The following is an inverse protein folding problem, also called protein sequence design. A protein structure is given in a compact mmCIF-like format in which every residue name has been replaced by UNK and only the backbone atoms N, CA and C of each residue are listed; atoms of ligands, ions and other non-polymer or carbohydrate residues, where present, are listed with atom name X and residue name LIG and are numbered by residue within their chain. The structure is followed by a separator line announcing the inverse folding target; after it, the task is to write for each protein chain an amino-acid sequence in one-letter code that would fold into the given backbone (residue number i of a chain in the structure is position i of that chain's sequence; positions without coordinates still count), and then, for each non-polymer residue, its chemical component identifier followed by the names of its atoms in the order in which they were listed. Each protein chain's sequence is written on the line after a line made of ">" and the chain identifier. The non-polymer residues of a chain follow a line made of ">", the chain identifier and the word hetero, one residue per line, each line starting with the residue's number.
data_IF_744082849293
#
_entry.id   IF_744082849293
#
_cell.length_a   1.000
_cell.length_b   1.000
_cell.length_c   1.000
_cell.angle_alpha   90.00
_cell.angle_beta   90.00
_cell.angle_gamma   90.00
#
_symmetry.space_group_name_H-M   'P 1'
#
loop_
_entity.id
_entity.type
_entity.pdbx_description
1 polymer ?
#
# COMPACT_ATOMS: atom_id res chain seq x y z
N UNK A 1 -44.55 -28.81 24.25
CA UNK A 1 -42.88 -29.09 24.77
C UNK A 1 -42.28 -29.12 23.62
N UNK A 2 -41.10 -28.95 23.04
CA UNK A 2 -40.58 -29.02 21.92
C UNK A 2 -39.87 -28.00 21.23
N UNK A 3 -38.40 -27.64 22.15
CA UNK A 3 -37.58 -26.87 21.88
C UNK A 3 -36.53 -27.51 20.42
N UNK A 4 -36.49 -26.93 19.22
CA UNK A 4 -35.57 -27.44 18.50
C UNK A 4 -35.04 -25.73 18.45
N UNK A 5 -33.93 -25.31 18.58
CA UNK A 5 -32.65 -26.35 18.72
C UNK A 5 -31.94 -25.73 17.22
N UNK A 6 -30.87 -24.87 17.48
CA UNK A 6 -30.00 -23.98 17.04
C UNK A 6 -29.18 -24.70 16.04
N UNK A 7 -29.01 -24.25 14.89
CA UNK A 7 -28.65 -23.83 13.75
C UNK A 7 -28.18 -22.81 12.94
N UNK A 8 -27.33 -21.67 13.27
CA UNK A 8 -26.89 -21.06 12.82
C UNK A 8 -25.48 -21.05 12.40
N UNK A 9 -25.76 -21.17 11.37
CA UNK A 9 -24.50 -21.89 10.08
C UNK A 9 -23.72 -19.93 10.01
N UNK A 10 -23.20 -20.12 10.50
CA UNK A 10 -21.32 -18.24 10.62
C UNK A 10 -21.16 -18.95 9.49
N UNK A 11 -22.10 -18.16 8.26
CA UNK A 11 -21.87 -18.07 6.93
C UNK A 11 -20.62 -17.25 7.11
N UNK A 12 -19.73 -17.67 6.58
CA UNK A 12 -18.09 -16.85 6.30
C UNK A 12 -18.40 -15.62 6.14
N UNK A 13 -17.36 -14.52 6.03
CA UNK A 13 -17.27 -13.60 5.23
C UNK A 13 -17.64 -13.65 4.02
N UNK A 14 -18.70 -12.59 3.39
CA UNK A 14 -18.78 -12.57 1.49
C UNK A 14 -17.29 -12.81 1.07
N UNK A 15 -17.29 -12.92 -0.14
CA UNK A 15 -15.74 -12.76 -1.12
C UNK A 15 -16.01 -11.36 -0.86
N UNK A 16 -16.65 -10.29 -1.36
CA UNK A 16 -16.57 -9.16 -1.45
C UNK A 16 -15.90 -8.09 -0.34
N UNK A 17 -15.70 -9.09 1.28
CA UNK A 17 -15.76 -8.46 1.44
C UNK A 17 -13.84 -8.95 2.40
N UNK A 18 -14.42 -10.46 2.06
CA UNK A 18 -12.54 -11.22 2.45
C UNK A 18 -11.51 -10.91 1.60
N UNK A 19 -11.51 -11.01 0.47
CA UNK A 19 -10.60 -10.77 -0.76
C UNK A 19 -9.74 -9.03 -0.26
N UNK A 20 -10.54 -7.68 -0.55
CA UNK A 20 -9.58 -6.68 0.18
C UNK A 20 -9.45 -6.38 1.38
N UNK A 21 -9.99 -7.41 2.74
CA UNK A 21 -9.03 -8.03 3.93
C UNK A 21 -8.23 -8.54 3.59
N UNK A 22 -8.03 -9.93 3.02
CA UNK A 22 -6.87 -10.59 2.93
C UNK A 22 -5.89 -9.81 1.68
N UNK A 23 -5.99 -8.79 0.87
CA UNK A 23 -5.16 -8.09 0.18
C UNK A 23 -4.38 -7.22 1.33
N UNK A 24 -5.52 -6.59 2.50
CA UNK A 24 -4.59 -5.75 2.95
C UNK A 24 -3.83 -6.49 4.10
N UNK A 25 -3.65 -7.48 4.72
CA UNK A 25 -3.20 -8.75 5.51
C UNK A 25 -2.18 -9.03 4.57
N UNK A 26 -1.90 -9.52 3.37
CA UNK A 26 -0.63 -9.69 2.73
C UNK A 26 0.33 -9.19 2.43
N UNK A 27 -0.16 -7.48 1.90
CA UNK A 27 0.56 -6.78 1.08
C UNK A 27 1.52 -5.97 1.79
N UNK A 28 1.79 -5.78 3.34
CA UNK A 28 3.11 -5.71 4.37
C UNK A 28 4.07 -7.25 3.99
N UNK A 29 3.64 -8.28 4.08
CA UNK A 29 4.46 -9.71 3.83
C UNK A 29 4.87 -9.98 2.58
N UNK A 30 4.63 -9.18 1.65
CA UNK A 30 4.65 -9.02 0.26
C UNK A 30 5.72 -8.31 -0.14
N UNK A 31 6.04 -7.12 0.43
CA UNK A 31 6.56 -6.23 0.66
C UNK A 31 7.60 -6.43 0.62
N UNK A 32 8.06 -6.93 2.20
CA UNK A 32 8.77 -6.91 2.97
C UNK A 32 9.61 -8.12 1.99
N UNK A 33 8.83 -8.71 2.21
CA UNK A 33 9.89 -10.36 1.05
C UNK A 33 10.30 -9.81 0.06
N UNK A 34 9.87 -9.19 -0.91
CA UNK A 34 10.10 -8.77 -2.61
C UNK A 34 11.41 -7.57 -2.16
N UNK A 35 11.25 -6.48 -1.21
CA UNK A 35 12.47 -5.58 -0.77
C UNK A 35 13.48 -6.89 -0.29
N UNK A 36 13.43 -7.99 0.73
CA UNK A 36 14.64 -8.80 0.82
C UNK A 36 15.26 -9.11 0.06
N UNK A 37 14.16 -9.77 -0.71
CA UNK A 37 14.94 -10.62 -1.95
C UNK A 37 15.41 -9.57 -3.05
N UNK A 38 15.00 -8.39 -3.31
CA UNK A 38 15.38 -7.22 -4.72
C UNK A 38 16.95 -6.97 -3.46
N UNK A 39 16.95 -6.45 -2.82
CA UNK A 39 17.94 -6.04 -2.08
C UNK A 39 18.87 -7.21 -1.73
N UNK A 40 19.22 -8.30 -1.25
CA UNK A 40 19.67 -9.46 -1.57
C UNK A 40 20.80 -10.01 -2.62
N UNK A 41 19.89 -10.03 -4.03
CA UNK A 41 19.74 -9.61 -5.53
C UNK A 41 20.75 -8.67 -6.20
N UNK A 42 21.32 -7.52 -5.25
CA UNK A 42 21.63 -6.44 -5.75
C UNK A 42 23.02 -6.45 -5.10
N UNK A 43 24.23 -6.26 -6.19
CA UNK A 43 26.01 -6.20 -5.60
C UNK A 43 26.17 -5.23 -5.20
N UNK A 44 26.42 -4.78 -3.85
CA UNK A 44 26.89 -3.22 -3.40
C UNK A 44 25.58 -2.53 -2.68
N UNK A 45 24.25 -2.94 -3.04
CA UNK A 45 23.61 -2.11 -2.36
C UNK A 45 23.45 -2.11 -0.93
N UNK A 46 23.38 -1.14 -0.26
CA UNK A 46 23.02 -0.68 1.42
C UNK A 46 22.08 -0.32 2.06
N UNK A 47 21.07 -1.33 2.13
CA UNK A 47 19.80 -0.75 3.15
C UNK A 47 19.66 0.40 4.07
N UNK A 48 21.23 0.48 4.65
CA UNK A 48 21.46 1.88 5.59
C UNK A 48 21.59 3.13 5.20
N UNK A 49 21.87 3.43 3.99
CA UNK A 49 22.73 4.44 3.36
C UNK A 49 21.67 4.42 1.89
N UNK A 50 21.23 3.20 1.39
CA UNK A 50 20.65 3.76 -0.21
C UNK A 50 19.22 3.48 0.39
N UNK A 51 17.84 4.15 -0.76
CA UNK A 51 16.70 4.16 -0.65
C UNK A 51 16.14 2.34 -1.45
N UNK A 52 15.30 2.22 -0.78
CA UNK A 52 14.30 1.22 -1.72
C UNK A 52 14.07 1.44 -2.84
N UNK A 53 13.64 2.97 -3.27
CA UNK A 53 13.97 3.61 -4.23
C UNK A 53 14.65 3.00 -5.41
N UNK A 54 15.82 2.75 -5.34
CA UNK A 54 17.08 2.73 -6.01
C UNK A 54 16.69 1.23 -6.47
N UNK A 55 16.42 0.29 -6.07
CA UNK A 55 15.98 -1.05 -6.24
C UNK A 55 14.99 -1.09 -7.34
N UNK A 56 14.35 -0.34 -7.73
CA UNK A 56 13.46 -0.07 -9.10
C UNK A 56 14.24 -0.20 -10.02
N UNK A 57 15.63 0.58 -9.79
CA UNK A 57 16.31 0.43 -11.51
C UNK A 57 18.02 0.04 -11.37
N UNK A 58 18.19 -0.06 -12.56
CA UNK A 58 19.34 -1.18 -13.55
C UNK A 58 18.90 -2.72 -12.38
N UNK A 59 20.01 -3.67 -12.80
CA UNK A 59 19.97 -4.63 -12.45
C UNK A 59 18.51 -5.49 -11.42
N UNK A 60 17.69 -6.81 -11.70
CA UNK A 60 16.90 -7.01 -10.77
C UNK A 60 16.21 -6.13 -10.53
N UNK A 61 15.90 -4.60 -11.23
CA UNK A 61 14.94 -3.96 -10.86
C UNK A 61 13.76 -4.10 -10.86
N UNK A 62 13.37 -5.13 -12.03
CA UNK A 62 11.91 -6.23 -12.30
C UNK A 62 11.62 -6.60 -10.98
N UNK A 63 12.16 -7.13 -9.75
CA UNK A 63 12.05 -7.62 -8.51
C UNK A 63 11.09 -6.42 -8.16
N UNK A 64 11.59 -5.32 -7.33
CA UNK A 64 11.16 -4.02 -6.66
C UNK A 64 10.52 -3.52 -7.91
N UNK A 65 10.15 -3.11 -8.97
CA UNK A 65 8.71 -2.38 -10.04
C UNK A 65 7.42 -3.61 -9.41
N UNK A 66 7.68 -5.15 -9.93
CA UNK A 66 6.76 -5.67 -9.75
C UNK A 66 6.26 -6.17 -8.21
N UNK A 67 7.52 -5.75 -7.35
CA UNK A 67 6.86 -5.38 -5.99
C UNK A 67 5.91 -4.03 -5.57
N UNK A 68 6.42 -2.98 -6.26
CA UNK A 68 5.29 -1.64 -6.37
C UNK A 68 4.15 -1.74 -7.23
N UNK A 69 3.75 -2.31 -8.43
CA UNK A 69 2.78 -3.15 -8.75
C UNK A 69 1.55 -4.02 -7.93
N UNK A 70 2.35 -5.11 -7.57
CA UNK A 70 1.20 -5.82 -7.30
C UNK A 70 0.67 -5.68 -5.67
N UNK A 71 1.73 -5.12 -4.88
CA UNK A 71 1.58 -4.37 -3.67
C UNK A 71 0.67 -2.79 -3.90
N UNK A 72 0.91 -2.02 -4.25
CA UNK A 72 -0.08 -0.83 -4.59
C UNK A 72 -1.42 -1.61 -5.78
N UNK A 73 -1.81 -2.82 -6.19
CA UNK A 73 -3.06 -3.10 -6.72
C UNK A 73 -3.69 -3.68 -5.54
N UNK A 74 -2.64 -4.71 -4.14
CA UNK A 74 -3.39 -4.82 -3.31
C UNK A 74 -4.21 -3.82 -2.38
N UNK A 75 -3.42 -2.64 -1.98
CA UNK A 75 -3.34 -1.55 -1.34
C UNK A 75 -4.88 -0.76 -2.07
N UNK A 76 -4.86 -0.90 -3.39
CA UNK A 76 -6.50 -0.11 -3.66
C UNK A 76 -7.45 -1.25 -3.68
N UNK A 77 -7.45 -2.42 -3.69
CA UNK A 77 -8.01 -3.45 -3.61
C UNK A 77 -8.74 -3.38 -2.25
N UNK A 78 -8.04 -3.38 -0.98
CA UNK A 78 -7.88 -3.33 0.53
C UNK A 78 -9.19 -1.67 0.42
N UNK A 79 -8.87 -0.57 0.12
CA UNK A 79 -9.13 0.85 0.35
C UNK A 79 -10.53 0.54 -0.39
N UNK A 80 -10.88 -0.27 -1.13
CA UNK A 80 -12.09 -0.47 -2.09
C UNK A 80 -13.43 -0.92 -1.15
N UNK A 81 -12.56 -2.10 -0.49
CA UNK A 81 -13.00 -2.93 0.62
C UNK A 81 -13.53 -2.11 1.77
N UNK A 82 -12.59 -0.96 2.48
CA UNK A 82 -13.05 -0.17 3.22
C UNK A 82 -13.96 0.76 3.36
N UNK A 83 -14.50 1.42 1.79
CA UNK A 83 -14.77 2.12 1.71
C UNK A 83 -16.42 1.94 1.22
N UNK A 84 -16.13 0.33 0.64
CA UNK A 84 -17.74 -0.28 0.68
C UNK A 84 -18.35 -0.64 2.03
N UNK A 85 -17.17 -1.41 2.86
CA UNK A 85 -17.83 -2.31 3.84
C UNK A 85 -17.77 -1.39 5.56
N UNK A 86 -17.09 -0.05 5.37
CA UNK A 86 -16.94 0.41 6.71
C UNK A 86 -17.72 2.35 6.08
N UNK A 87 -19.06 2.44 6.15
CA UNK A 87 -19.98 2.82 5.25
C UNK A 87 -20.27 3.99 6.52
N UNK A 88 -19.73 4.58 7.36
CA UNK A 88 -19.83 5.79 8.91
C UNK A 88 -18.96 6.16 9.10
N UNK A 89 -19.18 7.72 8.44
CA UNK A 89 -18.45 8.88 8.95
C UNK A 89 -17.85 9.36 7.45
N UNK A 90 -17.36 11.01 7.52
CA UNK A 90 -16.35 11.39 6.86
C UNK A 90 -15.25 11.35 6.95
N UNK A 91 -14.37 11.25 8.04
CA UNK A 91 -13.17 10.86 8.54
C UNK A 91 -12.96 9.06 8.31
N UNK A 92 -13.71 8.11 8.24
CA UNK A 92 -13.50 6.88 7.67
C UNK A 92 -13.38 7.04 6.11
N UNK A 93 -14.41 7.56 5.38
CA UNK A 93 -14.48 8.13 4.27
C UNK A 93 -12.64 8.17 3.48
N UNK A 94 -12.46 9.82 4.28
CA UNK A 94 -11.06 10.17 4.19
C UNK A 94 -10.05 8.94 4.00
N UNK A 95 -9.38 8.58 5.52
CA UNK A 95 -9.03 7.92 5.32
C UNK A 95 -8.70 6.97 5.11
N UNK A 96 -9.88 6.23 4.30
CA UNK A 96 -10.00 4.75 3.09
C UNK A 96 -9.25 5.70 1.32
N UNK A 97 -9.77 6.57 1.56
CA UNK A 97 -9.02 7.16 0.19
C UNK A 97 -7.65 7.27 0.37
N UNK A 98 -6.94 7.90 1.21
CA UNK A 98 -5.76 8.40 1.50
C UNK A 98 -5.26 6.63 1.50
N UNK A 99 -5.34 5.73 1.79
CA UNK A 99 -4.81 4.57 1.54
C UNK A 99 -4.75 3.92 0.12
N UNK A 100 -5.64 4.51 -0.42
CA UNK A 100 -6.26 3.97 -2.06
C UNK A 100 -5.11 4.78 -3.14
N UNK A 101 -4.68 6.25 -2.87
CA UNK A 101 -4.00 7.31 -2.83
C UNK A 101 -2.50 6.62 -2.59
N UNK A 102 -2.18 6.17 -1.74
CA UNK A 102 -0.74 5.29 -1.37
C UNK A 102 -0.82 4.30 -2.23
N UNK A 103 -1.42 3.15 -2.65
CA UNK A 103 -1.51 2.06 -3.55
C UNK A 103 -1.52 2.84 -5.10
N UNK A 104 -2.27 3.91 -5.47
CA UNK A 104 -2.16 4.44 -6.51
C UNK A 104 -0.69 4.92 -7.23
N UNK A 105 -0.35 5.47 -6.00
CA UNK A 105 1.10 6.00 -5.96
C UNK A 105 2.13 5.17 -6.04
N UNK A 106 2.16 3.63 -5.33
CA UNK A 106 2.70 2.73 -5.77
C UNK A 106 2.91 2.33 -7.29
N UNK A 107 1.79 2.03 -7.84
CA UNK A 107 1.09 1.40 -9.10
C UNK A 107 1.86 2.33 -9.88
N UNK A 108 1.83 3.82 -9.36
CA UNK A 108 2.74 4.33 -10.76
C UNK A 108 4.24 4.99 -10.43
N UNK A 109 4.70 4.51 -9.39
CA UNK A 109 6.00 4.17 -9.09
C UNK A 109 6.69 3.08 -10.09
N UNK A 110 5.75 1.68 -10.31
CA UNK A 110 6.65 0.78 -10.82
C UNK A 110 6.80 1.65 -12.56
N UNK A 111 5.61 2.77 -12.63
CA UNK A 111 5.83 3.22 -14.55
C UNK A 111 6.89 4.45 -14.50
N UNK A 112 7.22 4.82 -13.53
CA UNK A 112 8.19 6.30 -13.11
C UNK A 112 9.29 5.70 -12.24
N UNK A 113 10.23 4.94 -12.51
CA UNK A 113 11.27 4.53 -11.38
C UNK A 113 12.12 5.63 -11.48
N UNK A 114 13.16 5.74 -10.51
CA UNK A 114 14.20 6.98 -9.89
C UNK A 114 15.17 6.85 -11.27
N UNK A 115 15.94 7.81 -10.88
CA UNK A 115 17.14 7.77 -11.62
C UNK A 115 18.35 6.98 -10.32
N UNK A 116 19.16 6.01 -11.46
CA UNK A 116 20.35 5.96 -10.66
C UNK A 116 20.87 6.65 -10.10
N UNK A 117 21.15 5.95 -8.82
CA UNK A 117 21.93 6.90 -7.55
C UNK A 117 21.10 8.17 -7.29
N UNK A 118 19.83 8.45 -7.32
CA UNK A 118 18.91 9.39 -7.47
C UNK A 118 19.67 10.76 -7.11
N UNK A 119 20.36 11.55 -8.15
CA UNK A 119 20.58 12.68 -7.77
C UNK A 119 19.93 13.81 -7.28
N UNK A 120 20.31 14.52 -6.48
CA UNK A 120 19.69 15.59 -5.94
C UNK A 120 19.47 16.90 -6.92
N UNK A 121 20.16 16.99 -7.80
CA UNK A 121 20.88 18.53 -8.51
C UNK A 121 20.53 17.90 -9.67
N UNK A 122 20.19 18.85 -10.51
CA UNK A 122 20.17 18.89 -11.94
C UNK A 122 21.58 18.43 -12.96
N UNK A 123 21.48 17.43 -13.68
CA UNK A 123 20.36 16.42 -14.59
C UNK A 123 19.33 16.04 -13.96
N UNK A 124 18.31 15.97 -13.79
CA UNK A 124 17.41 14.88 -13.47
C UNK A 124 16.23 14.32 -14.50
N UNK A 125 15.95 13.38 -14.74
CA UNK A 125 15.01 12.83 -15.87
C UNK A 125 13.61 13.14 -15.56
N UNK A 126 12.70 13.28 -16.91
CA UNK A 126 11.34 13.29 -15.95
C UNK A 126 10.78 12.40 -15.43
N UNK A 127 10.97 11.06 -15.47
CA UNK A 127 11.22 9.65 -14.71
C UNK A 127 11.36 10.29 -13.05
N UNK A 128 12.29 10.87 -12.84
CA UNK A 128 12.90 11.12 -11.35
C UNK A 128 11.76 12.53 -10.69
N UNK A 129 12.07 13.24 -11.71
CA UNK A 129 11.01 14.28 -10.95
C UNK A 129 9.67 13.72 -10.97
N UNK A 130 8.90 13.20 -11.22
CA UNK A 130 7.09 12.24 -11.54
C UNK A 130 7.45 10.90 -10.27
N UNK A 131 8.38 10.57 -9.97
CA UNK A 131 9.12 9.90 -9.26
C UNK A 131 9.17 10.74 -7.70
N UNK A 132 9.47 11.57 -7.53
CA UNK A 132 9.53 12.48 -6.35
C UNK A 132 8.72 13.04 -5.67
N UNK A 133 7.45 13.55 -7.20
CA UNK A 133 6.08 13.75 -6.88
C UNK A 133 5.43 12.90 -6.18
N UNK A 134 5.39 11.47 -6.68
CA UNK A 134 4.50 10.55 -6.27
C UNK A 134 4.53 10.20 -5.22
N UNK A 135 6.03 10.18 -4.55
CA UNK A 135 6.86 9.77 -3.27
C UNK A 135 6.69 10.68 -2.38
N UNK A 136 6.42 11.75 -2.22
CA UNK A 136 6.08 12.98 -1.85
C UNK A 136 4.05 12.78 -1.35
N UNK A 137 3.48 12.70 -2.24
CA UNK A 137 2.18 12.37 -2.19
C UNK A 137 1.91 11.33 -1.27
N UNK A 138 2.54 10.11 -1.84
CA UNK A 138 2.15 8.80 -1.08
C UNK A 138 2.82 8.50 0.47
N UNK A 139 3.70 8.76 0.46
CA UNK A 139 3.71 9.04 1.78
C UNK A 139 3.21 9.92 2.91
N UNK A 140 2.81 11.10 2.60
CA UNK A 140 2.35 11.96 3.14
C UNK A 140 0.72 11.42 3.12
N UNK A 141 0.42 10.62 2.48
CA UNK A 141 -0.98 9.99 2.15
C UNK A 141 -0.96 8.87 3.24
N UNK A 142 -0.03 7.75 3.15
CA UNK A 142 0.10 6.56 4.38
C UNK A 142 0.40 7.25 5.68
N UNK A 143 1.28 8.67 6.18
CA UNK A 143 1.06 9.09 7.55
C UNK A 143 -0.50 9.33 7.53
N UNK A 144 -0.99 10.37 6.65
CA UNK A 144 -2.33 10.77 7.80
C UNK A 144 -3.17 9.63 7.73
N UNK A 145 -3.53 8.71 6.75
CA UNK A 145 -4.75 7.46 7.01
C UNK A 145 -4.57 7.58 8.33
N UNK A 146 -3.85 6.53 9.34
CA UNK A 146 -4.15 5.91 10.10
C UNK A 146 -4.58 7.33 11.25
N UNK A 147 -4.55 8.36 11.35
CA UNK A 147 -4.84 9.62 12.00
C UNK A 147 -6.37 9.80 12.10
N UNK A 148 -7.06 10.43 10.27
CA UNK A 148 -8.02 10.04 10.63
C UNK A 148 -9.02 9.03 11.01
N UNK A 149 -8.47 7.77 10.63
CA UNK A 149 -9.04 6.60 10.80
C UNK A 149 -9.05 7.00 12.85
N UNK A 150 -8.19 7.14 13.34
CA UNK A 150 -7.87 7.36 14.64
C UNK A 150 -9.04 8.64 15.97
N UNK A 151 -8.78 9.67 14.85
CA UNK A 151 -10.14 10.52 15.46
C UNK A 151 -11.41 9.94 14.79
N UNK A 152 -11.70 8.84 13.91
CA UNK A 152 -13.01 8.31 13.85
C UNK A 152 -13.39 6.85 15.21
N UNK A 153 -12.33 7.12 15.43
CA UNK A 153 -12.58 5.53 16.35
C UNK A 153 -12.49 6.31 17.94
N UNK A 154 -12.39 7.70 17.77
CA UNK A 154 -12.55 8.41 19.34
C UNK A 154 -13.96 9.16 18.98
N UNK A 155 -14.58 8.95 18.09
CA UNK A 155 -16.13 9.91 17.98
C UNK A 155 -17.17 8.91 18.19
N UNK A 156 -16.67 7.22 18.03
CA UNK A 156 -17.53 6.39 18.51
C UNK A 156 -17.34 5.88 19.76
N UNK A 157 -16.67 6.62 21.02
CA UNK A 157 -16.76 6.06 22.34
C UNK A 157 -17.63 7.57 22.58
N UNK A 158 -17.94 8.92 22.22
CA UNK A 158 -18.57 9.81 22.73
C UNK A 158 -19.56 9.48 22.47
#
# INVERSE_FOLDING_TARGET
>A
MGYQGEGLYHAGPSKIVAIPALSGIMTPFLMVSLWAIASLLRPGYDQLTQYGSELGTGDNSVIMNASFLITGILIVSFSLGLLTSIRTGFWSRAGSIFVGLFGTGEIATAAFPCDPGRPLTNPQSLSQQVHNGIAAVAFTAIAVAPLLVSVRLKRDKS
#
